data_IF_421499692746
#
_entry.id   IF_421499692746
#
_cell.length_a   1.000
_cell.length_b   1.000
_cell.length_c   1.000
_cell.angle_alpha   90.00
_cell.angle_beta   90.00
_cell.angle_gamma   90.00
#
_symmetry.space_group_name_H-M   'P 1'
#
loop_
_entity.id
_entity.type
_entity.pdbx_description
1 polymer ?
#
# COMPACT_ATOMS: atom_id res chain seq x y z
N UNK A 1 -9.71 47.83 -21.04
CA UNK A 1 -9.67 47.89 -19.54
C UNK A 1 -9.82 45.49 -19.58
N UNK A 2 -8.53 45.41 -19.47
CA UNK A 2 -8.23 44.13 -20.49
C UNK A 2 -8.41 42.50 -19.04
N UNK A 3 -9.94 41.91 -19.34
CA UNK A 3 -10.07 40.71 -18.89
C UNK A 3 -9.17 39.79 -17.98
N UNK A 4 -7.67 39.80 -18.44
CA UNK A 4 -6.53 39.29 -18.29
C UNK A 4 -6.09 39.82 -16.70
N UNK A 5 -6.15 40.82 -16.67
CA UNK A 5 -5.64 41.59 -15.37
C UNK A 5 -6.39 40.89 -14.10
N UNK A 6 -7.69 41.03 -14.43
CA UNK A 6 -8.55 40.43 -13.20
C UNK A 6 -7.87 39.10 -13.41
N UNK A 7 -7.70 38.42 -13.89
CA UNK A 7 -7.48 36.87 -13.49
C UNK A 7 -6.16 36.51 -12.93
N UNK A 8 -5.47 36.93 -13.23
CA UNK A 8 -3.64 37.62 -12.74
C UNK A 8 -3.98 37.82 -11.04
N UNK A 9 -4.43 38.58 -10.76
CA UNK A 9 -4.67 39.08 -9.51
C UNK A 9 -5.98 38.18 -8.79
N UNK A 10 -6.55 37.20 -8.76
CA UNK A 10 -7.16 36.27 -8.51
C UNK A 10 -6.27 35.35 -8.52
N UNK A 11 -5.46 34.73 -9.26
CA UNK A 11 -4.39 34.00 -9.07
C UNK A 11 -3.19 34.07 -8.10
N UNK A 12 -2.94 35.73 -7.90
CA UNK A 12 -2.16 36.39 -6.87
C UNK A 12 -2.30 36.06 -5.39
N UNK A 13 -4.35 36.19 -5.26
CA UNK A 13 -4.52 36.26 -3.77
C UNK A 13 -4.89 34.51 -3.45
N UNK A 14 -4.48 33.90 -4.49
CA UNK A 14 -4.59 32.26 -3.60
C UNK A 14 -3.69 31.65 -3.23
N UNK A 15 -2.40 32.19 -4.10
CA UNK A 15 -1.19 31.68 -3.34
C UNK A 15 -0.40 32.57 -2.20
N UNK A 16 -1.03 33.62 -1.68
CA UNK A 16 -1.06 34.65 -0.38
C UNK A 16 -1.79 33.56 0.68
N UNK A 17 -2.40 32.76 0.46
CA UNK A 17 -4.32 32.26 1.19
C UNK A 17 -3.31 31.40 2.41
N UNK A 18 -2.34 30.55 2.33
CA UNK A 18 -1.58 29.51 3.37
C UNK A 18 -1.00 30.50 4.28
N UNK A 19 -2.08 30.85 5.23
CA UNK A 19 -2.02 30.82 6.50
C UNK A 19 -1.63 29.61 7.45
N UNK A 20 -0.44 29.66 8.35
CA UNK A 20 -0.28 28.19 8.59
C UNK A 20 -1.05 28.30 9.90
N UNK A 21 -2.11 27.61 9.38
CA UNK A 21 -2.68 27.30 10.84
C UNK A 21 -2.50 26.79 11.60
N UNK A 22 -2.45 27.05 13.12
CA UNK A 22 -1.73 26.19 14.24
C UNK A 22 -2.45 25.56 14.37
N UNK A 23 -2.35 24.03 14.39
CA UNK A 23 -3.04 22.55 14.23
C UNK A 23 -3.35 22.97 15.79
N UNK A 24 -5.09 23.16 16.43
CA UNK A 24 -5.08 22.90 17.35
C UNK A 24 -4.95 21.63 18.07
N UNK A 25 -4.38 21.56 18.94
CA UNK A 25 -3.97 20.26 19.51
C UNK A 25 -5.25 20.08 21.00
N UNK A 26 -6.18 20.78 21.49
CA UNK A 26 -7.03 20.87 22.45
C UNK A 26 -6.64 20.32 23.72
N UNK A 27 -7.37 19.84 24.51
CA UNK A 27 -6.87 19.55 25.60
C UNK A 27 -5.24 18.25 25.78
N UNK A 28 -4.74 18.07 25.07
CA UNK A 28 -3.84 17.16 24.98
C UNK A 28 -3.01 17.13 26.41
N UNK A 29 -2.31 17.84 26.98
CA UNK A 29 -2.38 18.11 28.66
C UNK A 29 -2.82 17.22 29.33
N UNK A 30 -4.36 16.56 28.98
CA UNK A 30 -4.72 15.61 29.90
C UNK A 30 -5.03 14.71 29.30
N UNK A 31 -5.74 14.89 27.71
CA UNK A 31 -5.81 13.37 26.55
C UNK A 31 -5.34 13.78 25.45
N UNK A 32 -4.07 12.86 25.06
CA UNK A 32 -3.64 12.68 23.76
C UNK A 32 -4.93 12.85 22.78
N UNK A 33 -4.29 13.51 21.67
CA UNK A 33 -4.57 13.45 20.56
C UNK A 33 -5.25 12.35 19.59
N UNK A 34 -6.30 11.69 19.59
CA UNK A 34 -6.34 10.39 18.99
C UNK A 34 -6.26 10.84 17.26
N UNK A 35 -4.86 10.97 16.99
CA UNK A 35 -4.52 10.98 15.30
C UNK A 35 -4.28 9.63 15.14
N UNK A 36 -4.93 8.98 13.71
CA UNK A 36 -4.46 7.78 13.48
C UNK A 36 -2.86 7.51 12.82
N UNK A 37 -2.05 8.93 12.88
CA UNK A 37 -1.18 8.54 11.76
C UNK A 37 0.43 9.28 12.79
N UNK A 38 0.12 9.37 13.98
CA UNK A 38 1.24 9.93 15.14
C UNK A 38 0.90 9.28 16.24
N UNK A 39 2.08 8.75 16.11
CA UNK A 39 2.16 8.83 18.28
C UNK A 39 2.52 10.22 18.85
N UNK A 40 2.41 10.06 19.86
CA UNK A 40 2.42 11.57 20.75
C UNK A 40 3.13 10.94 21.82
N UNK A 41 3.51 11.78 22.65
CA UNK A 41 4.26 12.21 23.88
C UNK A 41 4.35 13.36 24.77
N UNK A 42 3.95 13.21 25.91
CA UNK A 42 4.15 14.39 26.80
C UNK A 42 5.28 14.40 27.83
N UNK A 43 5.84 15.49 27.99
CA UNK A 43 7.31 16.08 28.51
C UNK A 43 6.97 17.16 29.52
N UNK A 44 7.50 16.98 30.50
CA UNK A 44 6.69 18.14 31.77
C UNK A 44 5.76 17.32 33.16
N UNK A 45 5.35 18.44 34.02
CA UNK A 45 5.94 19.52 34.05
C UNK A 45 6.73 19.92 34.19
N UNK A 46 8.29 20.77 33.62
CA UNK A 46 9.27 21.41 33.89
C UNK A 46 9.25 22.97 34.11
N UNK A 47 10.71 23.38 34.83
CA UNK A 47 11.04 24.42 35.06
C UNK A 47 10.95 25.34 34.05
N UNK A 48 11.83 24.81 32.65
CA UNK A 48 12.07 25.89 31.41
C UNK A 48 11.23 24.94 30.34
N UNK A 49 10.91 25.30 29.32
CA UNK A 49 10.49 24.98 28.10
C UNK A 49 11.59 23.66 27.13
N UNK A 50 13.20 24.16 27.55
CA UNK A 50 13.74 23.38 27.03
C UNK A 50 13.92 21.61 27.58
N UNK A 51 13.33 21.59 29.26
CA UNK A 51 13.74 20.52 30.04
C UNK A 51 12.67 20.06 29.50
N UNK A 52 11.09 20.63 29.18
CA UNK A 52 9.73 19.99 29.08
C UNK A 52 10.11 19.26 27.60
N UNK A 53 11.06 19.70 27.07
CA UNK A 53 10.90 19.38 24.96
C UNK A 53 11.94 18.06 25.40
N UNK A 54 13.22 18.01 26.19
CA UNK A 54 13.82 16.95 25.90
C UNK A 54 13.38 15.97 26.79
N UNK A 55 12.24 16.20 27.96
CA UNK A 55 11.51 15.36 28.36
C UNK A 55 10.54 14.46 27.85
N UNK A 56 10.12 15.14 26.75
CA UNK A 56 8.99 15.11 25.91
C UNK A 56 9.37 13.98 24.93
N UNK A 57 11.19 14.66 24.69
CA UNK A 57 11.53 13.47 23.40
C UNK A 57 12.13 12.23 24.33
N UNK A 58 12.37 12.11 25.65
CA UNK A 58 12.84 11.28 25.93
C UNK A 58 11.52 10.00 26.39
N UNK A 59 10.38 10.82 26.84
CA UNK A 59 8.87 9.96 26.93
C UNK A 59 8.77 9.09 25.37
N UNK A 60 8.91 10.29 24.39
CA UNK A 60 9.13 8.60 23.15
C UNK A 60 9.72 8.08 23.09
N UNK A 61 10.78 8.07 23.18
CA UNK A 61 11.91 7.12 23.45
C UNK A 61 12.00 5.87 23.87
N UNK A 62 11.30 6.21 25.26
CA UNK A 62 11.02 5.06 25.99
C UNK A 62 9.40 4.30 25.65
N UNK A 63 8.57 5.24 24.93
CA UNK A 63 7.35 4.61 24.21
C UNK A 63 7.99 3.62 22.90
N UNK A 64 8.78 4.22 22.44
CA UNK A 64 8.98 3.35 21.39
C UNK A 64 9.74 1.79 21.54
N UNK A 65 10.84 2.11 22.68
CA UNK A 65 11.57 1.12 23.47
C UNK A 65 10.21 -0.17 23.93
N UNK A 66 9.73 0.07 24.55
CA UNK A 66 8.72 -0.80 25.31
C UNK A 66 7.48 -0.96 23.79
N UNK A 67 7.48 -0.63 22.91
CA UNK A 67 6.32 -1.07 22.21
C UNK A 67 7.55 -2.45 21.19
N UNK A 68 8.20 -1.75 20.79
CA UNK A 68 9.27 -2.59 19.91
C UNK A 68 10.22 -4.25 20.66
N UNK A 69 10.42 -3.81 22.07
CA UNK A 69 10.93 -5.10 23.25
C UNK A 69 9.28 -6.18 23.42
N UNK A 70 8.46 -5.78 23.55
CA UNK A 70 7.24 -5.97 23.86
C UNK A 70 6.74 -7.10 22.44
N UNK A 71 6.44 -6.39 20.81
CA UNK A 71 6.70 -6.87 20.15
C UNK A 71 7.74 -7.98 19.68
N UNK A 72 8.82 -7.78 20.30
CA UNK A 72 9.77 -8.97 19.78
C UNK A 72 9.14 -10.00 20.85
N UNK A 73 9.52 -9.68 22.18
CA UNK A 73 8.81 -10.57 22.88
C UNK A 73 7.11 -11.75 22.24
N UNK A 74 6.66 -10.79 22.01
CA UNK A 74 5.16 -11.32 21.49
C UNK A 74 5.86 -12.80 20.11
N UNK A 75 6.80 -12.13 18.86
CA UNK A 75 7.08 -12.83 18.06
C UNK A 75 7.73 -14.20 18.59
N UNK A 76 8.68 -13.83 19.53
CA UNK A 76 9.91 -15.25 19.95
C UNK A 76 8.55 -16.20 20.76
N UNK A 77 7.64 -15.59 21.09
CA UNK A 77 6.66 -16.62 22.06
C UNK A 77 5.95 -17.41 20.80
N UNK A 78 5.22 -16.51 20.19
CA UNK A 78 4.19 -16.71 18.50
C UNK A 78 5.07 -18.18 18.04
N UNK A 79 6.17 -17.54 17.71
CA UNK A 79 7.21 -18.64 16.98
C UNK A 79 8.18 -19.98 17.72
N UNK A 80 7.98 -19.42 18.52
CA UNK A 80 9.05 -20.87 19.31
C UNK A 80 10.39 -21.11 19.13
N UNK A 81 11.10 -20.14 18.68
CA UNK A 81 12.72 -19.83 17.83
C UNK A 81 13.30 -18.71 18.64
N UNK A 82 14.14 -18.91 19.05
CA UNK A 82 15.39 -17.73 19.27
C UNK A 82 15.86 -16.86 18.33
N UNK A 83 15.29 -15.75 18.49
CA UNK A 83 15.46 -14.83 17.44
C UNK A 83 16.63 -14.79 17.52
N UNK A 84 17.79 -14.37 16.83
CA UNK A 84 19.16 -14.07 16.80
C UNK A 84 19.58 -12.36 17.69
N UNK A 85 20.36 -12.55 18.49
CA UNK A 85 20.37 -11.23 19.13
C UNK A 85 20.78 -10.34 18.73
N UNK A 86 21.90 -10.34 17.26
CA UNK A 86 22.29 -9.33 16.56
C UNK A 86 21.40 -8.77 15.90
N UNK A 87 20.04 -9.76 15.58
CA UNK A 87 18.89 -9.03 14.79
C UNK A 87 18.27 -8.37 15.82
N UNK A 88 17.97 -8.74 17.15
CA UNK A 88 17.42 -8.01 18.10
C UNK A 88 18.07 -6.46 18.17
N UNK A 89 19.16 -6.76 17.87
CA UNK A 89 19.85 -5.24 18.52
C UNK A 89 19.77 -4.30 17.06
N UNK A 90 19.80 -4.58 16.49
CA UNK A 90 19.83 -3.81 14.57
C UNK A 90 18.29 -3.66 15.23
N UNK A 91 17.51 -4.24 15.25
CA UNK A 91 16.20 -4.13 15.32
C UNK A 91 16.04 -2.49 16.65
N UNK A 92 16.26 -2.39 17.31
CA UNK A 92 16.71 -1.65 18.30
C UNK A 92 17.37 0.08 17.97
N UNK A 93 18.16 -0.33 17.76
CA UNK A 93 19.19 0.74 16.54
C UNK A 93 17.88 1.43 15.48
N UNK A 94 17.39 0.85 14.92
CA UNK A 94 16.60 1.11 13.97
C UNK A 94 15.63 1.88 14.09
N UNK A 95 14.76 1.19 15.30
CA UNK A 95 13.68 1.87 16.21
C UNK A 95 14.33 3.22 16.68
N UNK A 96 15.31 3.42 17.49
CA UNK A 96 16.05 4.92 17.65
C UNK A 96 16.53 5.56 17.04
N UNK A 97 16.20 5.21 15.42
CA UNK A 97 16.95 5.96 14.30
C UNK A 97 15.43 6.72 14.02
N UNK A 98 14.11 5.88 14.30
CA UNK A 98 13.20 7.01 14.25
C UNK A 98 12.52 7.62 14.76
N UNK A 99 13.44 7.87 16.01
CA UNK A 99 13.24 9.61 16.57
C UNK A 99 13.90 10.50 15.85
N UNK A 100 14.47 10.27 14.69
CA UNK A 100 15.09 11.62 14.15
C UNK A 100 13.84 12.31 13.15
N UNK A 101 12.35 11.70 13.19
CA UNK A 101 11.46 12.21 12.95
C UNK A 101 10.29 12.81 13.77
N UNK A 102 10.90 12.44 14.79
CA UNK A 102 10.15 13.39 16.08
C UNK A 102 10.34 15.01 15.96
N UNK A 103 8.88 15.41 15.80
CA UNK A 103 8.86 16.70 16.21
C UNK A 103 7.89 17.46 17.42
N UNK A 104 8.47 18.54 17.96
CA UNK A 104 8.15 19.23 19.09
C UNK A 104 6.49 19.91 18.26
N UNK A 105 5.24 19.40 18.60
CA UNK A 105 3.65 19.45 17.97
C UNK A 105 3.07 21.05 18.92
N UNK A 106 3.62 20.82 20.26
CA UNK A 106 2.70 22.16 21.16
C UNK A 106 3.55 21.87 22.49
N UNK A 107 3.92 23.54 22.97
CA UNK A 107 3.98 23.52 24.61
C UNK A 107 3.10 24.38 25.14
N UNK A 108 2.94 24.48 26.27
CA UNK A 108 2.23 25.13 27.37
C UNK A 108 2.98 25.36 28.45
N UNK A 109 2.67 26.96 29.06
CA UNK A 109 2.88 26.63 30.54
C UNK A 109 2.08 26.98 31.28
N UNK A 110 2.17 26.00 32.57
CA UNK A 110 0.98 25.85 33.56
C UNK A 110 1.40 26.42 34.62
N UNK A 111 0.69 26.68 36.01
CA UNK A 111 1.01 26.98 37.10
C UNK A 111 2.59 25.90 37.42
N UNK A 112 2.26 24.57 37.18
CA UNK A 112 3.30 23.93 37.74
C UNK A 112 4.83 23.66 37.16
N UNK A 113 4.37 24.17 35.96
CA UNK A 113 5.86 24.52 34.73
C UNK A 113 5.58 24.14 32.99
N UNK A 114 6.46 24.08 32.25
CA UNK A 114 6.29 23.90 31.35
C UNK A 114 5.75 22.34 30.67
N UNK A 115 4.87 22.09 29.97
CA UNK A 115 4.60 21.03 29.21
C UNK A 115 4.77 21.04 27.90
N UNK A 116 5.48 19.93 27.43
CA UNK A 116 5.85 19.71 25.68
C UNK A 116 4.86 18.43 25.18
N UNK A 117 4.63 18.70 24.02
CA UNK A 117 4.06 17.42 23.25
C UNK A 117 5.09 17.23 21.89
N UNK A 118 5.80 15.66 22.46
CA UNK A 118 6.07 15.38 21.34
C UNK A 118 5.31 14.76 20.20
N UNK A 119 5.40 14.91 18.55
CA UNK A 119 4.54 13.95 17.71
C UNK A 119 5.93 13.03 17.12
N UNK A 120 5.39 12.43 16.66
CA UNK A 120 5.99 10.99 15.76
C UNK A 120 4.94 10.87 14.89
N UNK A 121 5.33 10.58 13.43
CA UNK A 121 5.57 9.78 12.07
C UNK A 121 4.82 8.10 12.80
N UNK A 122 3.39 7.72 12.46
CA UNK A 122 3.45 6.32 12.87
C UNK A 122 4.09 5.07 11.40
N UNK A 123 4.39 5.99 10.59
CA UNK A 123 4.90 4.80 9.06
C UNK A 123 6.20 3.98 9.80
N UNK A 124 7.28 4.88 10.31
CA UNK A 124 8.60 4.37 9.98
C UNK A 124 8.34 3.02 11.03
N UNK A 125 7.73 2.93 12.30
CA UNK A 125 7.97 2.50 13.25
C UNK A 125 6.84 1.30 13.03
N UNK A 126 6.42 1.30 12.50
CA UNK A 126 4.78 0.22 11.97
C UNK A 126 5.59 -0.81 10.42
N UNK A 127 6.41 0.32 9.92
CA UNK A 127 7.33 -0.95 8.39
C UNK A 127 8.52 -1.47 9.66
N UNK A 128 8.79 -1.31 10.96
CA UNK A 128 9.99 -2.37 11.59
C UNK A 128 9.11 -3.44 11.97
N UNK A 129 8.23 -2.88 12.86
CA UNK A 129 7.31 -3.64 13.47
C UNK A 129 6.26 -4.78 12.41
N UNK A 130 6.13 -4.09 11.59
CA UNK A 130 5.88 -5.48 10.48
C UNK A 130 6.90 -6.22 9.49
N UNK A 131 8.31 -5.76 9.62
CA UNK A 131 9.30 -6.59 9.18
C UNK A 131 9.43 -7.74 10.22
N UNK A 132 9.23 -7.53 11.44
CA UNK A 132 9.40 -8.04 12.31
C UNK A 132 8.34 -9.62 12.45
N UNK A 133 7.33 -9.53 11.73
CA UNK A 133 6.12 -10.06 11.93
C UNK A 133 6.12 -11.13 10.22
N UNK A 134 6.27 -10.30 9.34
CA UNK A 134 6.12 -10.63 7.71
C UNK A 134 7.48 -10.57 7.25
N UNK A 135 7.44 -11.31 5.84
CA UNK A 135 8.79 -11.32 5.01
C UNK A 135 7.80 -11.09 3.87
N UNK A 136 8.15 -10.46 2.55
CA UNK A 136 7.83 -10.14 1.53
C UNK A 136 8.37 -11.23 0.32
N UNK A 137 8.06 -11.98 -0.06
CA UNK A 137 8.66 -13.39 -0.88
C UNK A 137 7.91 -13.81 -2.34
N UNK A 138 8.95 -13.95 -3.21
CA UNK A 138 8.50 -14.02 -4.88
C UNK A 138 7.63 -15.07 -4.66
N UNK A 139 6.60 -14.90 -5.41
CA UNK A 139 5.47 -16.11 -5.91
C UNK A 139 6.19 -17.61 -5.88
N UNK A 140 5.86 -18.68 -5.18
CA UNK A 140 5.57 -19.94 -5.21
C UNK A 140 5.42 -20.46 -7.06
N UNK A 141 6.61 -21.44 -7.59
CA UNK A 141 5.96 -21.97 -8.87
C UNK A 141 4.53 -22.79 -8.90
N UNK A 142 4.86 -23.11 -7.87
CA UNK A 142 3.16 -23.49 -7.16
C UNK A 142 1.49 -22.42 -7.53
N UNK A 143 1.71 -21.34 -7.20
CA UNK A 143 0.82 -20.73 -6.95
C UNK A 143 0.57 -19.50 -8.40
N UNK A 144 2.15 -19.60 -9.16
CA UNK A 144 2.12 -19.43 -10.90
C UNK A 144 1.57 -20.07 -11.27
N UNK A 145 1.25 -21.51 -11.47
CA UNK A 145 0.95 -22.99 -12.38
C UNK A 145 -0.80 -22.25 -11.92
N UNK A 146 -1.05 -22.89 -10.43
CA UNK A 146 -2.14 -22.72 -10.57
C UNK A 146 -3.03 -21.28 -10.60
N UNK A 147 -2.87 -20.24 -11.47
CA UNK A 147 -2.92 -18.97 -11.62
C UNK A 147 -3.14 -19.14 -13.47
N UNK A 148 -2.38 -19.85 -14.20
CA UNK A 148 -2.19 -20.11 -15.14
C UNK A 148 -3.51 -20.86 -15.49
N UNK A 149 -3.57 -21.81 -14.38
CA UNK A 149 -4.98 -23.15 -14.62
C UNK A 149 -6.12 -22.13 -14.39
N UNK A 150 -6.16 -21.46 -13.30
CA UNK A 150 -7.50 -20.80 -12.84
C UNK A 150 -7.06 -19.13 -12.54
N UNK A 151 -7.60 -18.30 -13.55
CA UNK A 151 -7.24 -17.15 -13.45
C UNK A 151 -7.99 -16.41 -12.36
N UNK A 152 -7.20 -16.02 -10.83
CA UNK A 152 -7.63 -15.16 -9.97
C UNK A 152 -7.12 -15.67 -9.18
N UNK A 153 -7.26 -17.35 -8.84
CA UNK A 153 -6.74 -18.00 -8.04
C UNK A 153 -5.96 -17.59 -6.67
N UNK A 154 -4.76 -17.09 -7.59
CA UNK A 154 -3.59 -16.60 -7.23
C UNK A 154 -3.52 -15.26 -6.02
N UNK A 155 -4.72 -14.87 -6.53
CA UNK A 155 -4.80 -13.46 -5.84
C UNK A 155 -5.88 -13.61 -4.63
N UNK A 156 -6.74 -14.28 -4.54
CA UNK A 156 -7.40 -14.99 -3.59
C UNK A 156 -6.39 -15.50 -2.13
N UNK A 157 -5.46 -16.55 -2.93
CA UNK A 157 -4.19 -17.02 -1.59
C UNK A 157 -3.46 -15.74 -1.00
N UNK A 158 -3.38 -14.74 -1.91
CA UNK A 158 -2.76 -13.81 -1.56
C UNK A 158 -3.70 -12.15 -0.37
N UNK A 159 -4.72 -13.10 -0.52
CA UNK A 159 -5.93 -12.46 0.23
C UNK A 159 -5.85 -10.95 -0.08
N UNK A 160 -5.94 -11.19 -1.45
CA UNK A 160 -6.71 -9.98 -2.27
C UNK A 160 -8.16 -10.01 -2.56
N UNK A 161 -8.81 -10.12 -2.17
CA UNK A 161 -10.02 -11.16 -2.48
C UNK A 161 -10.91 -10.09 -3.37
N UNK A 162 -10.99 -8.69 -3.56
CA UNK A 162 -11.54 -7.65 -4.34
C UNK A 162 -10.97 -8.04 -5.84
N UNK A 163 -9.60 -8.10 -5.55
CA UNK A 163 -8.72 -8.34 -7.19
C UNK A 163 -9.50 -9.48 -7.85
N UNK A 164 -9.00 -10.75 -6.71
CA UNK A 164 -9.18 -12.13 -7.48
C UNK A 164 -10.95 -12.39 -7.53
N UNK A 165 -11.34 -11.69 -7.64
CA UNK A 165 -13.00 -11.91 -7.66
C UNK A 165 -13.29 -10.91 -9.07
N UNK A 166 -12.66 -10.00 -9.09
CA UNK A 166 -12.89 -9.09 -10.11
C UNK A 166 -11.91 -9.55 -11.26
N UNK A 167 -10.95 -10.00 -11.07
CA UNK A 167 -10.56 -10.91 -12.63
C UNK A 167 -11.05 -12.25 -12.78
N UNK A 168 -11.61 -12.96 -11.89
CA UNK A 168 -12.63 -14.49 -11.84
C UNK A 168 -14.21 -13.60 -13.16
N UNK A 169 -14.50 -12.74 -12.13
CA UNK A 169 -15.55 -12.56 -12.64
C UNK A 169 -15.56 -12.33 -14.48
N UNK A 170 -14.68 -10.91 -14.46
CA UNK A 170 -14.19 -10.87 -15.99
C UNK A 170 -13.94 -11.75 -16.79
N UNK A 171 -13.35 -12.75 -16.88
CA UNK A 171 -13.40 -13.78 -17.35
C UNK A 171 -14.31 -14.73 -17.51
N UNK A 172 -14.64 -14.81 -17.00
CA UNK A 172 -16.92 -15.33 -16.95
C UNK A 172 -17.21 -14.52 -17.36
N UNK A 173 -17.82 -13.54 -17.72
CA UNK A 173 -18.41 -12.72 -18.37
C UNK A 173 -17.78 -12.29 -20.14
N UNK A 174 -16.44 -12.59 -20.05
CA UNK A 174 -15.65 -12.65 -21.50
C UNK A 174 -16.21 -13.72 -22.08
N UNK A 175 -15.59 -15.13 -21.34
CA UNK A 175 -16.16 -16.25 -21.98
C UNK A 175 -17.33 -16.64 -22.18
N UNK A 176 -18.46 -16.28 -21.41
CA UNK A 176 -20.18 -16.21 -21.49
C UNK A 176 -20.34 -15.57 -22.84
N UNK A 177 -19.71 -14.20 -22.87
CA UNK A 177 -20.39 -12.97 -24.25
C UNK A 177 -19.53 -13.72 -24.97
N UNK A 178 -18.20 -14.65 -25.33
CA UNK A 178 -18.44 -15.23 -26.32
C UNK A 178 -18.81 -16.77 -27.02
N UNK A 179 -19.70 -17.31 -26.29
CA UNK A 179 -20.39 -18.13 -26.44
C UNK A 179 -21.40 -18.16 -27.05
N UNK A 180 -22.03 -16.46 -26.07
CA UNK A 180 -23.60 -15.95 -26.69
C UNK A 180 -23.41 -15.37 -27.93
N UNK A 181 -22.48 -14.82 -27.97
CA UNK A 181 -21.94 -14.30 -29.68
C UNK A 181 -22.04 -15.09 -30.43
N UNK A 182 -21.11 -16.25 -30.46
CA UNK A 182 -20.77 -17.33 -31.24
C UNK A 182 -22.67 -18.22 -31.88
N UNK A 183 -23.50 -17.90 -30.53
CA UNK A 183 -24.82 -18.59 -30.74
C UNK A 183 -25.74 -17.98 -32.16
N UNK A 184 -25.60 -16.62 -31.36
CA UNK A 184 -26.43 -15.27 -32.14
C UNK A 184 -25.80 -15.28 -33.55
N UNK A 185 -24.37 -15.24 -33.73
CA UNK A 185 -23.62 -15.54 -34.82
C UNK A 185 -23.83 -16.48 -36.27
N UNK A 186 -24.62 -17.62 -35.60
CA UNK A 186 -24.70 -19.04 -36.09
C UNK A 186 -26.26 -18.74 -36.33
N UNK A 187 -27.29 -17.96 -35.78
CA UNK A 187 -28.78 -18.03 -36.01
C UNK A 187 -28.44 -17.35 -36.77
N UNK A 188 -27.55 -15.94 -36.89
CA UNK A 188 -28.26 -15.12 -37.87
C UNK A 188 -27.74 -15.87 -39.61
N UNK A 189 -26.30 -16.50 -39.48
CA UNK A 189 -26.02 -16.80 -40.64
C UNK A 189 -26.84 -18.18 -41.24
N UNK A 190 -27.72 -18.96 -40.39
CA UNK A 190 -28.72 -19.54 -40.68
C UNK A 190 -29.88 -19.00 -41.30
N UNK A 191 -30.30 -17.75 -40.44
CA UNK A 191 -31.25 -16.97 -40.94
C UNK A 191 -31.03 -16.57 -42.79
N UNK A 192 -29.69 -16.02 -42.39
CA UNK A 192 -29.33 -15.07 -44.24
C UNK A 192 -29.17 -16.32 -45.01
N UNK A 193 -28.75 -17.07 -44.98
CA UNK A 193 -28.96 -19.12 -45.45
C UNK A 193 -31.14 -18.38 -46.37
N UNK A 194 -31.69 -18.42 -45.02
CA UNK A 194 -33.12 -19.35 -45.43
C UNK A 194 -34.00 -17.79 -46.43
N UNK A 195 -33.03 -16.72 -46.14
CA UNK A 195 -33.80 -15.16 -46.39
C UNK A 195 -33.82 -15.21 -48.28
N UNK A 196 -35.61 -14.60 -48.50
CA UNK A 196 -35.72 -15.12 -49.78
C UNK A 196 -35.48 -13.49 -50.57
N UNK A 197 -35.37 -12.67 -49.88
CA UNK A 197 -35.02 -11.24 -50.90
C UNK A 197 -33.54 -10.62 -49.95
N UNK A 198 -33.03 -9.98 -50.87
CA UNK A 198 -31.87 -9.71 -50.82
C UNK A 198 -31.52 -8.66 -49.72
N UNK A 199 -32.60 -7.71 -49.59
CA UNK A 199 -32.72 -6.58 -48.16
C UNK A 199 -32.73 -7.53 -46.80
N UNK A 200 -33.75 -8.58 -46.74
CA UNK A 200 -33.41 -9.29 -45.40
C UNK A 200 -31.99 -10.00 -45.65
N UNK A 201 -32.00 -10.54 -46.35
CA UNK A 201 -30.50 -10.90 -46.65
C UNK A 201 -28.91 -10.26 -46.62
N UNK A 202 -29.30 -9.17 -46.79
CA UNK A 202 -28.39 -8.18 -46.35
C UNK A 202 -28.59 -7.99 -44.68
N UNK A 203 -29.34 -7.86 -44.18
CA UNK A 203 -29.46 -7.55 -42.59
C UNK A 203 -29.05 -8.51 -41.65
N UNK A 204 -29.33 -9.66 -42.20
CA UNK A 204 -29.07 -10.95 -41.54
C UNK A 204 -27.55 -10.98 -41.69
N UNK A 205 -27.00 -10.90 -42.65
CA UNK A 205 -25.46 -10.74 -42.88
C UNK A 205 -24.69 -9.67 -41.92
N UNK A 206 -25.15 -8.69 -42.54
CA UNK A 206 -24.94 -7.80 -41.35
C UNK A 206 -24.59 -7.67 -39.73
N UNK A 207 -25.61 -8.52 -39.31
CA UNK A 207 -25.57 -8.55 -37.58
C UNK A 207 -24.64 -9.90 -37.33
N UNK A 208 -24.59 -10.94 -38.63
CA UNK A 208 -23.52 -11.99 -38.24
C UNK A 208 -22.31 -11.52 -38.08
N UNK A 209 -21.84 -10.70 -39.02
CA UNK A 209 -20.72 -9.96 -39.05
C UNK A 209 -20.85 -8.84 -37.93
N UNK A 210 -21.87 -8.51 -37.16
CA UNK A 210 -21.70 -7.75 -35.90
C UNK A 210 -21.67 -8.79 -34.40
N UNK A 211 -22.10 -9.87 -34.78
CA UNK A 211 -22.02 -10.59 -33.77
C UNK A 211 -20.56 -11.01 -34.01
N UNK A 212 -19.87 -11.58 -34.79
CA UNK A 212 -18.54 -12.22 -35.16
C UNK A 212 -17.58 -10.82 -34.43
N UNK A 213 -17.69 -9.58 -35.06
CA UNK A 213 -16.96 -8.17 -34.06
C UNK A 213 -16.88 -8.41 -32.79
N UNK A 214 -18.22 -8.99 -32.55
CA UNK A 214 -18.28 -8.76 -30.86
C UNK A 214 -17.88 -10.23 -30.03
N UNK A 215 -17.75 -11.05 -30.64
CA UNK A 215 -17.19 -12.28 -30.29
C UNK A 215 -15.73 -12.52 -30.12
N UNK A 216 -15.08 -11.57 -31.08
CA UNK A 216 -13.66 -11.71 -31.80
C UNK A 216 -13.15 -10.44 -30.80
N UNK A 217 -13.49 -9.77 -30.21
CA UNK A 217 -13.59 -8.69 -29.04
C UNK A 217 -13.32 -9.55 -27.67
N UNK A 218 -14.34 -10.35 -27.52
CA UNK A 218 -14.52 -10.72 -25.81
C UNK A 218 -13.40 -11.71 -26.30
N UNK A 219 -12.85 -12.71 -27.03
CA UNK A 219 -12.05 -13.40 -27.16
C UNK A 219 -10.48 -12.55 -27.04
N UNK A 220 -10.17 -11.61 -27.31
CA UNK A 220 -8.96 -10.51 -27.37
C UNK A 220 -9.23 -10.08 -25.74
N UNK A 221 -10.23 -9.47 -25.58
CA UNK A 221 -10.21 -8.82 -24.29
C UNK A 221 -10.03 -10.21 -22.96
N UNK A 222 -10.61 -11.53 -23.16
CA UNK A 222 -10.16 -12.66 -22.66
C UNK A 222 -8.84 -13.03 -22.04
N UNK A 223 -8.23 -12.90 -23.77
CA UNK A 223 -6.24 -13.08 -23.37
C UNK A 223 -6.16 -12.11 -22.83
N UNK A 224 -6.06 -10.63 -22.89
CA UNK A 224 -5.70 -9.62 -22.42
C UNK A 224 -5.40 -9.91 -20.86
N UNK A 225 -6.89 -9.94 -20.08
CA UNK A 225 -6.96 -9.88 -18.84
C UNK A 225 -6.47 -11.42 -18.08
N UNK A 226 -5.85 -12.33 -19.38
CA UNK A 226 -5.51 -13.90 -18.74
C UNK A 226 -4.02 -13.34 -18.45
N UNK A 227 -3.71 -12.74 -19.35
CA UNK A 227 -2.05 -11.78 -19.72
C UNK A 227 -1.99 -11.13 -18.45
N UNK A 228 -2.71 -10.40 -18.59
CA UNK A 228 -2.75 -8.95 -16.99
C UNK A 228 -2.41 -9.72 -15.51
N UNK A 229 -3.51 -11.10 -15.54
CA UNK A 229 -3.32 -11.77 -14.61
C UNK A 229 -1.96 -12.94 -14.05
N UNK A 230 -1.65 -13.42 -15.13
CA UNK A 230 -0.20 -14.15 -15.16
C UNK A 230 1.29 -12.71 -14.45
N UNK A 231 0.91 -11.89 -15.62
CA UNK A 231 2.23 -10.76 -14.65
C UNK A 231 1.80 -10.54 -13.31
N UNK A 232 0.53 -10.32 -13.02
CA UNK A 232 0.21 -9.71 -11.46
C UNK A 232 0.58 -10.44 -10.68
N UNK A 233 0.27 -12.07 -10.63
CA UNK A 233 1.00 -13.07 -9.86
C UNK A 233 2.28 -13.33 -9.81
N UNK A 234 2.99 -12.96 -10.90
CA UNK A 234 4.40 -13.57 -11.32
C UNK A 234 4.95 -12.08 -10.68
N UNK A 235 4.88 -10.83 -10.63
CA UNK A 235 5.54 -9.72 -10.13
C UNK A 235 5.02 -9.47 -9.11
N UNK A 236 4.04 -9.58 -8.05
CA UNK A 236 3.76 -8.93 -6.78
C UNK A 236 4.01 -10.02 -5.65
N UNK A 237 4.92 -9.42 -5.11
CA UNK A 237 5.41 -10.05 -4.19
C UNK A 237 4.22 -10.36 -2.32
N UNK A 238 4.56 -11.65 -1.79
CA UNK A 238 3.30 -11.95 -0.92
C UNK A 238 3.58 -11.78 0.26
N UNK A 239 3.11 -11.10 1.02
CA UNK A 239 3.00 -10.90 2.74
C UNK A 239 3.16 -12.19 3.02
N UNK A 240 3.95 -12.65 4.06
CA UNK A 240 3.70 -14.40 4.75
C UNK A 240 4.61 -14.19 6.07
N UNK A 241 3.44 -14.31 6.84
CA UNK A 241 3.92 -14.59 8.29
C UNK A 241 5.27 -15.58 8.51
N UNK A 242 6.55 -14.46 9.16
CA UNK A 242 7.13 -15.30 9.53
C UNK A 242 7.02 -16.48 10.49
N UNK A 243 7.57 -17.82 10.11
CA UNK A 243 7.23 -18.66 10.90
C UNK A 243 8.65 -19.50 11.68
N UNK A 244 9.73 -19.00 10.98
CA UNK A 244 10.86 -19.61 10.91
C UNK A 244 11.97 -18.19 10.45
N UNK A 245 12.53 -18.13 11.31
CA UNK A 245 14.05 -17.42 10.85
C UNK A 245 14.81 -17.56 11.61
N UNK A 246 16.41 -18.15 10.54
CA UNK A 246 17.69 -17.76 11.16
C UNK A 246 17.68 -16.64 9.90
N UNK A 247 17.77 -15.37 10.60
CA UNK A 247 17.82 -14.08 9.91
C UNK A 247 19.13 -13.95 8.96
N UNK A 248 19.57 -14.32 7.99
CA UNK A 248 20.90 -13.70 6.85
C UNK A 248 20.44 -12.77 6.25
N UNK A 249 20.97 -11.39 6.84
CA UNK A 249 20.47 -10.15 5.91
C UNK A 249 21.96 -10.41 5.00
N UNK A 250 21.35 -10.37 3.54
CA UNK A 250 22.12 -10.08 2.36
C UNK A 250 22.00 -9.14 2.13
N UNK A 251 22.86 -8.09 1.70
CA UNK A 251 23.07 -6.52 1.59
C UNK A 251 23.05 -6.65 -0.29
N UNK A 252 22.92 -5.63 -0.71
CA UNK A 252 22.93 -5.57 -2.36
C UNK A 252 22.99 -4.30 -2.32
N UNK A 253 24.19 -3.59 -2.13
CA UNK A 253 24.72 -1.74 -2.29
C UNK A 253 25.05 -1.68 -3.71
N UNK A 254 24.40 -0.66 -4.26
CA UNK A 254 25.46 0.01 -5.78
C UNK A 254 26.45 0.64 -5.09
N UNK A 255 27.60 0.90 -5.42
CA UNK A 255 28.96 1.59 -5.37
C UNK A 255 28.83 2.65 -4.66
N UNK A 256 30.05 2.39 -3.61
CA UNK A 256 30.77 3.57 -3.03
C UNK A 256 32.49 2.81 -2.52
N UNK A 257 32.90 2.95 -3.73
CA UNK A 257 34.19 2.81 -3.38
C UNK A 257 35.11 3.93 -2.85
N UNK A 258 34.99 3.86 -1.34
CA UNK A 258 36.06 4.23 -0.78
C UNK A 258 37.50 3.91 -0.81
N UNK A 259 38.55 4.42 -1.41
CA UNK A 259 39.91 4.50 -1.61
C UNK A 259 40.42 5.10 -0.23
N UNK A 260 41.43 4.15 0.41
CA UNK A 260 42.20 4.76 1.01
C UNK A 260 44.03 4.83 0.82
N UNK A 261 44.27 5.93 0.51
CA UNK A 261 45.69 5.47 0.80
C UNK A 261 46.45 6.35 1.72
N UNK A 262 47.18 5.40 2.61
CA UNK A 262 48.15 6.26 3.67
C UNK A 262 49.93 6.22 3.01
N UNK A 263 50.11 7.41 3.94
CA UNK A 263 51.65 7.12 4.13
C UNK A 263 51.96 6.17 4.85
#
# INVERSE_FOLDING_TARGET
>A
MNRYVLVLLAFVSIVSGCAVKHKDYGRWCEILPEDSDYFYAVGGPSPTRQAANDNARSEMGKFISVTVDSEIERVVVDSGDEIDQNTIDQLRVRSKETLEYLSIAAVKNKDEGYLALARMPRRPLNEIMESLRFEWRPPSTGEIVRSVLAPGWGQLKKKQVRKGLSILSSQVVLLGSTLIFNSLKTSAHDDYLLARTDGVRRAYRDDEENYQRLMTGSLVGLGAVYLYNLIDVSTADKKVPIRDKSVSVGFNYPDIRLVYRFP
#
